data_IF_683141661556
#
_entry.id   IF_683141661556
#
_cell.length_a   1.000
_cell.length_b   1.000
_cell.length_c   1.000
_cell.angle_alpha   90.00
_cell.angle_beta   90.00
_cell.angle_gamma   90.00
#
_symmetry.space_group_name_H-M   'P 1'
#
loop_
_entity.id
_entity.type
_entity.pdbx_description
1 polymer ?
#
# COMPACT_ATOMS: atom_id res chain seq x y z
N UNK A 1 36.78 -32.69 23.67
CA UNK A 1 36.80 -31.72 24.67
C UNK A 1 36.30 -30.09 23.57
N UNK A 2 37.34 -30.07 22.64
CA UNK A 2 37.72 -28.68 21.87
C UNK A 2 35.62 -28.76 21.30
N UNK A 3 35.37 -30.08 20.44
CA UNK A 3 34.10 -29.43 19.74
C UNK A 3 32.84 -29.01 20.48
N UNK A 4 33.06 -29.23 22.16
CA UNK A 4 32.03 -29.11 22.68
C UNK A 4 31.78 -28.28 23.06
N UNK A 5 33.15 -27.26 23.55
CA UNK A 5 33.28 -26.14 23.81
C UNK A 5 32.89 -24.99 22.75
N UNK A 6 33.20 -25.27 21.15
CA UNK A 6 32.81 -24.63 19.94
C UNK A 6 31.13 -24.40 20.24
N UNK A 7 30.29 -25.77 20.32
CA UNK A 7 29.33 -25.79 20.46
C UNK A 7 28.44 -25.27 21.24
N UNK A 8 29.08 -24.80 22.25
CA UNK A 8 28.23 -24.13 23.51
C UNK A 8 28.71 -22.75 23.26
N UNK A 9 29.58 -22.03 22.78
CA UNK A 9 30.09 -20.88 22.36
C UNK A 9 29.40 -19.97 21.18
N UNK A 10 28.66 -21.33 20.43
CA UNK A 10 27.84 -21.06 19.21
C UNK A 10 26.81 -21.24 19.32
N UNK A 11 26.14 -21.80 20.82
CA UNK A 11 24.68 -21.51 21.03
C UNK A 11 24.60 -20.17 21.83
N UNK A 12 25.30 -20.27 22.46
CA UNK A 12 25.58 -18.53 23.41
C UNK A 12 25.84 -17.47 22.33
N UNK A 13 27.03 -17.27 21.38
CA UNK A 13 26.52 -16.29 20.22
C UNK A 13 25.60 -16.48 19.69
N UNK A 14 24.85 -17.33 19.50
CA UNK A 14 23.27 -17.56 18.58
C UNK A 14 22.24 -16.54 19.45
N UNK A 15 22.04 -17.31 21.09
CA UNK A 15 21.44 -16.53 21.97
C UNK A 15 21.58 -15.29 22.10
N UNK A 16 22.76 -14.92 22.37
CA UNK A 16 23.03 -13.60 22.41
C UNK A 16 22.56 -12.77 21.10
N UNK A 17 23.18 -13.36 19.96
CA UNK A 17 22.18 -12.50 18.58
C UNK A 17 20.58 -12.16 19.09
N UNK A 18 20.42 -13.59 19.28
CA UNK A 18 18.48 -13.66 19.32
C UNK A 18 18.07 -12.79 20.27
N UNK A 19 19.00 -13.07 21.69
CA UNK A 19 18.42 -11.34 22.66
C UNK A 19 18.79 -10.29 22.10
N UNK A 20 19.71 -9.45 21.62
CA UNK A 20 20.20 -8.20 20.71
C UNK A 20 18.98 -7.77 19.56
N UNK A 21 18.07 -9.00 19.01
CA UNK A 21 17.29 -9.00 18.00
C UNK A 21 16.21 -8.39 18.73
N UNK A 22 15.66 -9.09 19.95
CA UNK A 22 14.67 -9.69 20.30
C UNK A 22 14.53 -8.02 21.25
N UNK A 23 15.37 -7.40 21.62
CA UNK A 23 15.51 -6.06 22.47
C UNK A 23 15.45 -5.14 21.80
N UNK A 24 15.86 -5.07 20.54
CA UNK A 24 15.80 -3.87 19.58
C UNK A 24 14.68 -3.26 19.75
N UNK A 25 14.78 -1.67 20.24
CA UNK A 25 13.71 -1.34 20.79
C UNK A 25 13.42 -0.10 19.14
N UNK A 26 12.30 -0.39 18.75
CA UNK A 26 12.14 0.31 17.38
C UNK A 26 12.20 2.07 17.87
N UNK A 27 12.93 2.66 17.52
CA UNK A 27 13.09 4.40 17.77
C UNK A 27 12.48 4.91 16.42
N UNK A 28 12.02 5.57 16.24
CA UNK A 28 12.14 6.34 15.17
C UNK A 28 13.39 8.24 15.66
N UNK A 29 14.91 8.16 14.96
CA UNK A 29 15.57 8.87 14.72
C UNK A 29 14.93 10.66 14.87
N UNK A 30 15.67 11.30 15.71
CA UNK A 30 14.65 12.62 16.04
C UNK A 30 15.54 13.43 14.39
N UNK A 31 14.25 14.32 14.14
CA UNK A 31 15.25 15.21 13.32
C UNK A 31 16.07 16.25 14.23
N UNK A 32 16.62 16.90 13.01
CA UNK A 32 18.09 17.74 13.28
C UNK A 32 17.56 18.93 12.97
N UNK A 33 16.83 19.48 12.89
CA UNK A 33 16.22 20.54 12.81
C UNK A 33 15.05 21.48 13.90
N UNK A 34 15.30 22.31 13.98
CA UNK A 34 14.74 23.45 15.30
C UNK A 34 13.07 22.82 15.20
N UNK A 35 12.54 22.57 13.95
CA UNK A 35 11.06 22.71 14.09
C UNK A 35 10.57 21.29 13.70
N UNK A 36 11.70 20.30 13.66
CA UNK A 36 11.23 18.77 13.10
C UNK A 36 10.40 17.97 13.67
N UNK A 37 9.81 17.35 13.29
CA UNK A 37 8.69 16.18 14.24
C UNK A 37 9.22 14.81 13.70
N UNK A 38 9.44 14.36 14.99
CA UNK A 38 9.78 12.69 14.71
C UNK A 38 9.15 12.08 15.81
N UNK A 39 7.38 11.35 15.56
CA UNK A 39 7.32 11.26 16.75
C UNK A 39 6.33 9.89 16.40
N UNK A 40 6.14 8.86 17.22
CA UNK A 40 5.44 7.59 16.99
C UNK A 40 4.13 7.94 17.87
N UNK A 41 3.31 7.49 17.33
CA UNK A 41 2.08 7.44 17.86
C UNK A 41 0.95 6.23 18.16
N UNK A 42 0.37 5.48 19.36
CA UNK A 42 -0.93 4.89 18.85
C UNK A 42 -1.86 5.40 19.04
N UNK A 43 -2.69 5.85 17.70
CA UNK A 43 -3.61 6.41 17.86
C UNK A 43 -5.09 5.63 18.64
N UNK A 44 -5.90 5.97 18.86
CA UNK A 44 -7.41 5.34 19.68
C UNK A 44 -8.23 5.88 18.15
N UNK A 45 -8.31 5.12 17.26
CA UNK A 45 -9.18 5.27 15.56
C UNK A 45 -10.47 4.14 15.85
N UNK A 46 -11.64 4.59 16.25
CA UNK A 46 -12.54 3.64 15.95
C UNK A 46 -12.62 2.70 16.81
N UNK A 47 -12.29 2.32 18.23
CA UNK A 47 -12.26 1.58 19.38
C UNK A 47 -10.58 1.02 18.43
N UNK A 48 -9.91 0.76 17.99
CA UNK A 48 -8.42 0.49 17.73
C UNK A 48 -7.26 0.93 17.75
N UNK A 49 -6.41 0.62 18.25
CA UNK A 49 -4.85 1.34 18.94
C UNK A 49 -4.33 1.19 17.39
N UNK A 50 -3.94 2.00 16.23
CA UNK A 50 -3.25 2.39 15.35
C UNK A 50 -2.22 2.42 15.59
N UNK A 51 -1.14 2.37 14.72
CA UNK A 51 0.41 3.03 14.83
C UNK A 51 0.52 4.00 13.69
N UNK A 52 0.78 5.28 14.23
CA UNK A 52 1.12 6.44 13.25
C UNK A 52 2.17 7.33 13.63
N UNK A 53 3.27 7.17 12.32
CA UNK A 53 4.67 7.60 12.49
C UNK A 53 4.63 9.27 12.18
N UNK A 54 4.78 10.24 12.69
CA UNK A 54 4.78 11.60 12.33
C UNK A 54 6.10 11.91 11.53
N UNK A 55 6.58 12.32 10.40
CA UNK A 55 7.36 13.09 10.76
C UNK A 55 8.18 14.16 9.30
N UNK A 56 8.94 14.80 9.61
CA UNK A 56 9.29 16.14 8.75
C UNK A 56 9.88 17.14 9.36
N UNK A 57 10.87 17.45 8.17
CA UNK A 57 12.12 18.80 8.86
C UNK A 57 11.53 20.03 9.31
N UNK A 58 10.00 20.00 9.25
CA UNK A 58 9.67 21.16 9.69
C UNK A 58 7.83 20.56 9.86
N UNK A 59 7.43 20.66 10.97
CA UNK A 59 6.30 20.38 10.96
C UNK A 59 5.26 21.84 10.91
N UNK A 60 5.42 22.56 10.56
CA UNK A 60 4.70 23.58 9.57
C UNK A 60 4.42 23.54 8.21
N UNK A 61 5.23 22.32 7.75
CA UNK A 61 5.24 21.81 5.97
C UNK A 61 3.83 21.32 6.29
N UNK A 62 3.54 21.35 4.89
CA UNK A 62 1.80 20.44 4.47
C UNK A 62 2.42 19.35 5.08
N UNK A 63 0.75 18.83 5.59
CA UNK A 63 0.71 17.47 6.03
C UNK A 63 0.30 16.71 5.05
N UNK A 64 1.16 15.09 4.31
CA UNK A 64 0.85 14.18 3.31
C UNK A 64 0.52 12.97 4.28
N UNK A 65 -0.47 12.63 4.06
CA UNK A 65 -0.81 11.54 4.38
C UNK A 65 -1.27 10.27 3.26
N UNK A 66 0.08 9.21 3.52
CA UNK A 66 0.19 8.09 2.43
C UNK A 66 -1.11 6.69 3.32
N UNK A 67 -1.62 6.35 2.32
CA UNK A 67 -2.29 5.55 2.38
C UNK A 67 -1.89 3.89 1.64
N UNK A 68 -1.00 2.97 3.01
CA UNK A 68 -0.66 2.08 1.78
C UNK A 68 -1.63 1.12 1.39
N UNK A 69 -0.90 0.00 0.62
CA UNK A 69 -1.48 -1.28 0.12
C UNK A 69 -2.20 -2.53 0.75
N UNK A 70 -2.48 -3.29 0.26
CA UNK A 70 -3.06 -4.42 1.01
C UNK A 70 -4.17 -4.98 0.63
N UNK A 71 -4.97 -4.66 1.81
CA UNK A 71 -5.34 -4.79 2.81
C UNK A 71 -4.10 -5.35 3.99
N UNK A 72 -3.59 -4.77 4.88
CA UNK A 72 -2.74 -5.21 5.92
C UNK A 72 -1.42 -5.34 5.60
N UNK A 73 -0.84 -4.97 4.66
CA UNK A 73 0.78 -5.16 4.16
C UNK A 73 1.02 -3.12 4.40
N UNK A 74 1.84 -3.32 5.36
CA UNK A 74 1.91 -1.85 5.76
C UNK A 74 3.37 -1.44 5.15
N UNK A 75 3.12 -0.04 4.73
CA UNK A 75 4.72 0.72 3.76
C UNK A 75 5.39 1.06 4.66
N UNK A 76 5.24 1.13 5.62
CA UNK A 76 6.10 2.19 6.82
C UNK A 76 7.40 1.94 6.01
N UNK A 77 8.20 0.72 6.75
CA UNK A 77 9.16 0.87 6.04
C UNK A 77 9.90 1.16 4.33
N UNK A 78 9.33 0.52 3.78
CA UNK A 78 9.55 0.54 2.42
C UNK A 78 9.57 2.14 2.25
N UNK A 79 8.53 2.89 2.92
CA UNK A 79 8.79 4.68 2.33
C UNK A 79 9.23 5.09 3.15
N UNK A 80 10.15 4.42 4.41
CA UNK A 80 10.85 5.39 5.18
C UNK A 80 12.29 5.05 4.26
N UNK A 81 12.45 4.16 3.90
CA UNK A 81 13.86 3.15 2.93
C UNK A 81 13.85 4.73 1.64
N UNK A 82 12.51 4.41 0.71
CA UNK A 82 12.83 5.07 -0.74
C UNK A 82 12.29 6.18 -0.81
N UNK A 83 11.98 7.01 -0.02
CA UNK A 83 10.90 8.05 -0.03
C UNK A 83 11.01 9.04 1.38
N UNK A 84 11.98 9.17 2.11
CA UNK A 84 12.27 9.75 3.01
C UNK A 84 12.75 11.61 2.76
N UNK A 85 13.13 11.54 1.35
CA UNK A 85 12.99 12.73 0.96
C UNK A 85 11.64 13.19 1.09
N UNK A 86 10.63 12.99 0.77
CA UNK A 86 9.38 13.86 1.02
C UNK A 86 9.34 14.66 2.45
N UNK A 87 9.97 13.96 3.44
CA UNK A 87 10.35 14.50 4.74
C UNK A 87 10.59 16.31 4.79
N UNK A 88 11.53 16.45 3.72
CA UNK A 88 12.16 17.79 3.71
C UNK A 88 10.85 18.51 3.03
N UNK A 89 9.59 18.00 2.52
CA UNK A 89 8.96 19.36 2.05
C UNK A 89 7.36 19.33 2.59
N UNK A 90 7.17 18.02 3.64
CA UNK A 90 6.40 17.69 4.14
C UNK A 90 6.09 17.36 5.46
N UNK A 91 5.23 17.22 6.26
CA UNK A 91 5.13 16.58 7.82
C UNK A 91 4.65 15.09 6.93
N UNK A 92 5.35 14.09 6.80
CA UNK A 92 5.13 12.46 6.30
C UNK A 92 4.26 11.89 7.43
N UNK A 93 2.68 11.08 7.13
CA UNK A 93 2.06 10.35 8.10
C UNK A 93 2.43 9.33 7.81
N UNK A 94 2.88 8.16 8.01
CA UNK A 94 3.35 7.02 8.22
C UNK A 94 2.39 6.16 8.91
N UNK A 95 1.15 5.86 8.23
CA UNK A 95 -0.12 4.84 9.31
C UNK A 95 0.17 3.70 9.15
N UNK A 96 0.12 2.43 9.48
CA UNK A 96 -0.12 1.59 9.48
C UNK A 96 -1.70 1.26 9.80
N UNK A 97 -2.59 1.11 9.08
CA UNK A 97 -3.77 0.91 9.28
C UNK A 97 -4.47 -0.16 10.19
N UNK A 98 -5.67 -0.11 9.90
CA UNK A 98 -6.61 -1.53 10.85
C UNK A 98 -5.79 -2.54 10.74
N UNK A 99 -5.00 -2.96 11.51
CA UNK A 99 -4.79 -4.75 11.51
C UNK A 99 -3.69 -4.72 10.20
N UNK A 100 -2.60 -3.74 10.14
CA UNK A 100 -1.90 -3.70 9.62
C UNK A 100 -0.56 -3.60 10.38
N UNK A 101 0.82 -4.12 10.07
CA UNK A 101 2.23 -4.05 10.23
C UNK A 101 2.14 -4.06 12.39
N UNK A 102 2.51 -2.58 12.87
CA UNK A 102 2.51 -2.45 14.27
C UNK A 102 0.94 -2.31 14.55
N UNK A 103 -0.20 -1.57 13.87
CA UNK A 103 -1.78 -2.19 14.27
C UNK A 103 -2.28 -3.31 14.42
N UNK A 104 -1.47 -4.83 13.84
CA UNK A 104 -2.09 -5.45 14.05
C UNK A 104 -2.35 -6.52 15.55
N UNK A 105 -3.88 -7.02 15.13
CA UNK A 105 -4.07 -7.63 16.76
C UNK A 105 -4.62 -8.70 16.37
N UNK A 106 -4.13 -9.98 17.08
CA UNK A 106 -4.47 -11.35 16.93
C UNK A 106 -5.85 -11.75 17.04
N UNK A 107 -6.50 -10.80 18.37
CA UNK A 107 -8.45 -10.38 18.61
C UNK A 107 -8.99 -10.04 17.68
N UNK A 108 -8.47 -9.24 17.08
CA UNK A 108 -9.37 -8.39 15.79
C UNK A 108 -10.81 -9.38 15.56
N UNK A 109 -11.86 -8.81 15.79
CA UNK A 109 -12.89 -9.88 15.28
C UNK A 109 -13.22 -9.78 13.56
N UNK A 110 -13.69 -10.56 12.88
CA UNK A 110 -13.43 -10.48 11.50
C UNK A 110 -14.34 -9.50 10.76
N UNK A 111 -15.55 -9.31 11.23
CA UNK A 111 -16.39 -8.39 11.40
C UNK A 111 -15.97 -7.24 11.19
N UNK A 112 -15.07 -6.58 12.04
CA UNK A 112 -13.83 -5.51 11.81
C UNK A 112 -13.30 -5.12 10.42
N UNK A 113 -13.22 -6.49 9.94
CA UNK A 113 -12.29 -6.12 8.56
C UNK A 113 -13.46 -6.06 7.52
N UNK A 114 -13.57 -4.56 6.95
CA UNK A 114 -14.83 -4.31 6.30
C UNK A 114 -14.29 -2.85 6.10
N UNK A 115 -14.56 -2.75 4.31
CA UNK A 115 -14.36 -1.33 3.61
C UNK A 115 -14.61 -0.02 4.15
N UNK A 116 -15.69 -0.80 5.06
CA UNK A 116 -16.69 0.64 5.40
C UNK A 116 -16.04 1.28 6.76
N UNK A 117 -14.88 0.21 7.22
CA UNK A 117 -14.44 0.56 8.93
C UNK A 117 -13.22 1.21 8.39
N UNK A 118 -12.40 0.68 7.32
CA UNK A 118 -11.18 1.27 6.97
C UNK A 118 -11.38 2.98 6.30
N UNK A 119 -12.62 2.86 5.80
CA UNK A 119 -13.10 4.70 5.52
C UNK A 119 -13.60 5.18 6.44
N UNK A 120 -14.16 4.81 8.09
CA UNK A 120 -14.11 5.27 8.83
C UNK A 120 -12.84 5.66 9.63
N UNK A 121 -12.56 5.05 9.67
CA UNK A 121 -10.40 5.30 10.21
C UNK A 121 -9.71 6.55 9.61
N UNK A 122 -9.69 6.44 7.86
CA UNK A 122 -9.47 7.58 7.51
C UNK A 122 -10.07 8.19 7.63
N UNK A 123 -11.15 8.74 7.75
CA UNK A 123 -12.20 9.86 7.91
C UNK A 123 -11.59 10.61 9.63
N UNK A 124 -11.96 9.45 10.35
CA UNK A 124 -11.06 9.57 12.08
C UNK A 124 -9.37 10.11 12.32
N UNK A 125 -8.76 9.25 11.22
CA UNK A 125 -7.46 9.97 11.70
C UNK A 125 -7.10 11.26 10.61
N UNK A 126 -7.88 11.68 9.69
CA UNK A 126 -7.83 12.90 8.92
C UNK A 126 -8.30 14.08 9.70
N UNK A 127 -9.36 14.04 9.97
CA UNK A 127 -9.99 15.19 11.64
C UNK A 127 -8.34 14.86 12.82
N UNK A 128 -8.15 14.16 13.24
CA UNK A 128 -7.04 14.28 13.81
C UNK A 128 -6.18 14.95 13.59
N UNK A 129 -5.36 15.14 12.30
CA UNK A 129 -4.37 15.43 11.15
C UNK A 129 -4.75 16.81 11.51
N UNK A 130 -5.53 17.55 11.01
CA UNK A 130 -6.41 18.48 10.56
C UNK A 130 -6.26 19.34 12.14
N UNK A 131 -6.90 18.88 12.75
CA UNK A 131 -6.73 19.57 14.19
C UNK A 131 -5.35 19.47 14.84
N UNK A 132 -4.50 18.36 15.20
CA UNK A 132 -3.20 18.22 15.46
C UNK A 132 -2.52 19.85 14.59
N UNK A 133 -2.59 19.72 13.39
CA UNK A 133 -1.48 20.69 12.55
C UNK A 133 -2.24 22.10 12.46
N UNK A 134 -3.23 22.33 13.22
CA UNK A 134 -4.04 23.48 12.70
C UNK A 134 -4.35 24.03 11.23
N UNK A 135 -4.72 22.65 10.16
CA UNK A 135 -4.84 22.79 8.88
C UNK A 135 -5.65 22.96 8.72
N UNK A 136 -6.73 23.71 7.22
CA UNK A 136 -7.90 23.68 6.70
C UNK A 136 -7.65 22.23 5.79
N UNK A 137 -6.92 21.47 4.96
CA UNK A 137 -6.83 20.58 4.22
C UNK A 137 -6.04 19.50 4.50
N UNK A 138 -5.33 18.61 4.07
CA UNK A 138 -4.32 17.88 4.09
C UNK A 138 -4.07 17.21 1.75
N UNK A 139 -2.62 17.15 2.16
CA UNK A 139 -2.52 16.46 0.76
C UNK A 139 -2.56 14.47 1.09
N UNK A 140 -2.83 14.18 0.27
CA UNK A 140 -3.59 12.86 0.09
C UNK A 140 -3.15 12.13 -1.15
N UNK A 141 -2.25 11.00 -0.57
CA UNK A 141 -1.90 9.81 -1.85
C UNK A 141 -1.62 8.30 -0.97
N UNK A 142 -2.44 7.53 -1.67
CA UNK A 142 -2.70 6.06 -1.66
C UNK A 142 -2.45 5.05 -2.47
N UNK A 143 -1.88 3.94 -2.47
CA UNK A 143 -1.17 2.75 -3.08
C UNK A 143 -2.00 1.76 -3.35
N UNK A 144 -2.58 1.30 -4.21
CA UNK A 144 -3.07 -0.22 -4.37
C UNK A 144 -4.21 0.31 -3.60
N UNK A 145 -5.17 -0.81 -2.49
CA UNK A 145 -5.50 -0.59 -1.53
C UNK A 145 -6.03 0.95 -0.98
N UNK A 146 -5.13 1.33 -0.20
CA UNK A 146 -5.05 2.61 -0.13
C UNK A 146 -5.77 3.69 -0.92
N UNK A 147 -5.29 3.24 -2.51
CA UNK A 147 -5.92 4.66 -3.73
C UNK A 147 -7.36 4.20 -3.37
N UNK A 148 -8.23 3.07 -3.95
CA UNK A 148 -9.30 2.64 -3.73
C UNK A 148 -9.82 3.40 -2.05
N UNK A 149 -9.45 3.72 -1.01
CA UNK A 149 -9.73 4.31 0.00
C UNK A 149 -9.80 5.90 -0.29
N UNK A 150 -8.74 6.41 -0.50
CA UNK A 150 -8.01 7.82 -1.22
C UNK A 150 -9.80 8.25 -1.82
N UNK A 151 -9.91 7.44 -3.17
CA UNK A 151 -11.00 7.88 -3.90
C UNK A 151 -12.60 8.02 -3.15
N UNK A 152 -12.35 7.40 -2.24
CA UNK A 152 -14.12 6.98 -1.38
C UNK A 152 -13.93 8.37 -0.20
N UNK A 153 -12.57 8.27 0.18
CA UNK A 153 -12.30 9.41 0.87
C UNK A 153 -12.79 10.84 0.29
N UNK A 154 -12.03 11.14 -0.41
CA UNK A 154 -11.86 12.92 -1.17
C UNK A 154 -13.18 12.56 -1.68
N UNK A 155 -14.30 11.47 -2.11
CA UNK A 155 -15.46 12.00 -2.64
C UNK A 155 -16.47 12.27 -1.31
N UNK A 156 -16.31 11.33 -0.27
CA UNK A 156 -16.97 11.72 1.05
C UNK A 156 -16.81 13.41 1.65
N UNK A 157 -15.50 13.40 1.31
CA UNK A 157 -15.22 14.75 2.51
C UNK A 157 -14.13 15.46 1.42
N UNK A 158 -14.26 16.20 0.56
CA UNK A 158 -13.45 17.22 -0.82
C UNK A 158 -12.96 18.33 0.15
N UNK A 159 -13.71 18.33 1.25
CA UNK A 159 -13.17 19.58 2.04
C UNK A 159 -11.91 19.31 2.80
N UNK A 160 -11.76 18.68 3.00
CA UNK A 160 -10.53 17.75 3.74
C UNK A 160 -9.35 18.09 2.65
N UNK A 161 -9.22 17.94 1.40
CA UNK A 161 -8.25 17.66 0.74
C UNK A 161 -7.57 18.93 -0.02
N UNK A 162 -6.36 18.99 -0.26
CA UNK A 162 -5.67 19.85 -1.51
C UNK A 162 -6.09 19.65 -2.66
N UNK A 163 -5.28 17.92 -2.37
CA UNK A 163 -5.28 17.07 -3.98
C UNK A 163 -5.33 15.36 -3.81
N UNK A 164 -5.79 14.89 -4.54
CA UNK A 164 -5.48 13.12 -4.14
C UNK A 164 -4.94 13.20 -5.41
N UNK A 165 -3.81 11.57 -5.01
CA UNK A 165 -2.87 10.96 -5.73
C UNK A 165 -3.09 9.51 -5.48
N UNK A 166 -3.56 8.63 -6.40
CA UNK A 166 -3.49 7.54 -7.10
C UNK A 166 -2.66 6.50 -7.15
N UNK A 167 -1.96 6.46 -6.69
CA UNK A 167 -0.66 5.16 -7.47
C UNK A 167 -1.30 3.60 -7.35
N UNK A 168 -1.24 3.25 -8.69
CA UNK A 168 -1.81 1.83 -9.23
C UNK A 168 -3.07 1.32 -8.45
N UNK A 169 -3.95 2.72 -9.15
CA UNK A 169 -5.32 2.95 -8.73
C UNK A 169 -6.29 1.71 -9.08
N UNK A 170 -6.46 0.69 -8.17
CA UNK A 170 -7.97 -0.15 -8.40
C UNK A 170 -9.05 0.30 -8.62
N UNK A 171 -10.03 0.47 -9.68
CA UNK A 171 -11.06 0.89 -9.71
C UNK A 171 -12.43 0.39 -10.61
N UNK A 172 -12.22 -1.49 -10.79
CA UNK A 172 -13.09 -1.83 -11.11
C UNK A 172 -12.69 -3.60 -10.88
N UNK A 173 -13.37 -4.51 -10.20
CA UNK A 173 -12.78 -5.55 -9.48
C UNK A 173 -12.58 -6.56 -10.93
N UNK A 174 -14.22 -6.59 -11.10
CA UNK A 174 -14.03 -7.70 -12.16
C UNK A 174 -13.36 -7.25 -13.67
N UNK A 175 -13.25 -6.36 -14.23
CA UNK A 175 -12.59 -6.17 -15.29
C UNK A 175 -10.99 -5.53 -15.22
N UNK A 176 -10.46 -5.38 -13.79
CA UNK A 176 -9.22 -5.21 -13.30
C UNK A 176 -8.17 -6.95 -13.68
N UNK A 177 -9.39 -7.74 -12.49
CA UNK A 177 -9.03 -9.29 -12.68
C UNK A 177 -8.87 -9.75 -14.47
N UNK A 178 -9.74 -9.31 -15.50
CA UNK A 178 -9.70 -10.13 -16.11
C UNK A 178 -9.02 -9.28 -17.41
N UNK A 179 -8.13 -8.39 -17.46
CA UNK A 179 -7.14 -7.42 -18.00
C UNK A 179 -6.21 -8.50 -17.54
N UNK A 180 -5.74 -8.48 -16.21
CA UNK A 180 -4.58 -9.22 -15.24
C UNK A 180 -4.59 -10.28 -15.54
N UNK A 181 -5.32 -11.41 -15.81
CA UNK A 181 -5.48 -12.65 -16.47
C UNK A 181 -5.09 -12.79 -18.05
N UNK A 182 -5.10 -12.07 -18.58
CA UNK A 182 -5.08 -12.06 -20.52
C UNK A 182 -4.00 -11.61 -20.16
N UNK A 183 -3.13 -10.52 -19.74
CA UNK A 183 -2.16 -10.00 -19.44
C UNK A 183 -1.14 -10.99 -19.33
N UNK A 184 -1.13 -12.02 -18.24
CA UNK A 184 -0.19 -13.28 -17.38
C UNK A 184 -0.88 -14.27 -18.56
N UNK A 185 -1.89 -14.50 -19.15
CA UNK A 185 -1.89 -15.70 -20.24
C UNK A 185 -0.93 -15.62 -21.51
N UNK A 186 -1.00 -14.56 -21.98
CA UNK A 186 -0.32 -13.89 -23.18
C UNK A 186 1.21 -14.19 -22.81
N UNK A 187 1.58 -13.11 -21.95
CA UNK A 187 2.91 -13.50 -21.24
C UNK A 187 3.48 -14.71 -21.35
N UNK A 188 2.41 -15.78 -20.31
CA UNK A 188 2.99 -17.54 -20.24
C UNK A 188 3.16 -18.11 -21.80
N UNK A 189 1.92 -17.69 -23.06
CA UNK A 189 2.50 -18.22 -24.05
C UNK A 189 3.79 -17.79 -24.86
N UNK A 190 3.94 -16.36 -24.96
CA UNK A 190 5.67 -15.79 -25.20
C UNK A 190 6.21 -16.68 -24.86
N UNK A 191 6.34 -16.97 -23.70
CA UNK A 191 7.19 -17.47 -22.72
C UNK A 191 7.41 -19.22 -23.03
N UNK A 192 6.34 -19.65 -23.86
CA UNK A 192 6.61 -20.97 -23.88
C UNK A 192 5.96 -21.79 -22.48
N UNK A 193 5.52 -21.24 -21.78
CA UNK A 193 5.98 -21.71 -20.27
C UNK A 193 5.15 -22.72 -19.66
N UNK A 194 4.68 -24.37 -20.22
CA UNK A 194 3.71 -25.12 -20.19
C UNK A 194 3.53 -25.07 -18.61
N UNK A 195 4.09 -25.03 -17.75
CA UNK A 195 3.47 -24.91 -16.02
C UNK A 195 2.61 -23.99 -15.96
N UNK A 196 2.40 -22.78 -16.63
CA UNK A 196 2.03 -20.99 -16.01
C UNK A 196 0.53 -21.60 -16.75
N UNK A 197 0.34 -22.10 -18.12
CA UNK A 197 -0.11 -22.17 -18.94
C UNK A 197 -0.76 -22.98 -18.52
N UNK A 198 -0.70 -24.30 -18.64
CA UNK A 198 -1.80 -26.04 -17.34
C UNK A 198 -2.12 -24.76 -16.23
N UNK A 199 -1.33 -24.27 -14.86
CA UNK A 199 -2.24 -23.81 -13.98
C UNK A 199 -3.12 -22.75 -13.94
N UNK A 200 -3.02 -21.50 -15.08
CA UNK A 200 -4.34 -20.53 -15.42
C UNK A 200 -5.26 -21.32 -16.15
N UNK A 201 -4.70 -22.24 -17.23
CA UNK A 201 -6.33 -23.45 -17.86
C UNK A 201 -7.25 -23.84 -16.23
N UNK A 202 -6.70 -24.36 -15.70
CA UNK A 202 -7.24 -24.91 -14.78
C UNK A 202 -7.87 -24.10 -13.64
N UNK A 203 -7.50 -23.02 -13.73
CA UNK A 203 -7.87 -21.86 -12.81
C UNK A 203 -9.34 -20.84 -14.04
N UNK A 204 -8.76 -21.29 -14.68
CA UNK A 204 -10.01 -20.38 -16.29
C UNK A 204 -9.69 -19.04 -15.89
N UNK A 205 -10.11 -18.13 -16.80
CA UNK A 205 -10.37 -16.89 -16.60
C UNK A 205 -11.59 -16.45 -15.39
N UNK A 206 -11.47 -15.44 -14.84
CA UNK A 206 -12.42 -14.65 -14.21
C UNK A 206 -13.63 -14.51 -14.77
N UNK A 207 -14.63 -14.88 -13.46
CA UNK A 207 -16.08 -14.50 -14.07
C UNK A 207 -16.89 -13.37 -12.83
N UNK A 208 -17.87 -12.82 -13.73
CA UNK A 208 -18.03 -11.75 -12.57
C UNK A 208 -18.88 -12.20 -11.13
N UNK A 209 -18.15 -11.25 -10.27
CA UNK A 209 -18.97 -12.13 -9.19
C UNK A 209 -18.02 -11.42 -7.68
N UNK A 210 -17.88 -12.15 -6.92
CA UNK A 210 -16.81 -11.89 -5.43
C UNK A 210 -15.39 -13.23 -5.73
N UNK A 211 -14.45 -12.37 -5.36
CA UNK A 211 -13.21 -12.75 -5.27
C UNK A 211 -12.87 -14.33 -5.09
N UNK A 212 -13.98 -14.64 -3.64
CA UNK A 212 -14.30 -16.31 -3.67
C UNK A 212 -14.17 -16.85 -4.72
N UNK A 213 -15.16 -16.69 -5.24
CA UNK A 213 -15.99 -17.58 -6.44
C UNK A 213 -15.50 -17.00 -7.88
N UNK A 214 -14.74 -16.10 -8.36
CA UNK A 214 -14.29 -15.63 -9.52
C UNK A 214 -13.41 -16.61 -10.16
N UNK A 215 -13.02 -17.14 -9.70
CA UNK A 215 -11.78 -18.23 -10.35
C UNK A 215 -12.51 -19.71 -10.08
N UNK A 216 -12.58 -20.75 -11.01
CA UNK A 216 -13.17 -21.88 -11.08
C UNK A 216 -12.34 -22.79 -9.89
N UNK A 217 -11.12 -22.58 -9.27
CA UNK A 217 -11.05 -22.78 -8.16
C UNK A 217 -11.38 -21.88 -6.88
N UNK A 218 -11.95 -20.93 -6.97
CA UNK A 218 -12.23 -19.97 -5.88
C UNK A 218 -10.85 -18.86 -5.51
N UNK A 219 -10.88 -19.04 -4.46
CA UNK A 219 -9.67 -17.88 -3.74
C UNK A 219 -8.28 -17.98 -4.13
N UNK A 220 -7.97 -19.42 -4.31
CA UNK A 220 -6.50 -20.52 -4.76
C UNK A 220 -6.41 -20.06 -6.09
N UNK A 221 -7.33 -20.14 -7.09
CA UNK A 221 -7.51 -19.66 -8.47
C UNK A 221 -7.11 -18.27 -8.65
N UNK A 222 -7.24 -17.15 -7.42
CA UNK A 222 -7.27 -15.85 -8.00
C UNK A 222 -5.25 -15.86 -6.80
N UNK A 223 -5.11 -16.13 -5.71
CA UNK A 223 -4.47 -16.40 -5.67
C UNK A 223 -2.86 -16.87 -6.61
N UNK A 224 -3.01 -18.14 -7.18
CA UNK A 224 -1.88 -18.59 -8.01
C UNK A 224 -2.02 -17.59 -9.26
N UNK A 225 -3.16 -17.09 -10.03
CA UNK A 225 -2.95 -16.10 -10.96
C UNK A 225 -1.99 -14.70 -10.57
N UNK A 226 -2.16 -14.83 -9.36
CA UNK A 226 -1.35 -13.38 -8.96
C UNK A 226 0.30 -13.90 -8.87
N UNK A 227 0.69 -14.94 -8.26
CA UNK A 227 1.97 -15.90 -8.46
C UNK A 227 2.24 -15.59 -9.53
N UNK A 228 1.41 -15.93 -10.70
CA UNK A 228 1.91 -16.15 -12.15
C UNK A 228 1.83 -15.08 -12.63
N UNK A 229 1.50 -13.53 -12.39
CA UNK A 229 1.30 -12.48 -12.92
C UNK A 229 2.35 -11.73 -12.80
N UNK A 230 3.33 -11.79 -11.16
CA UNK A 230 4.46 -11.66 -10.72
C UNK A 230 5.41 -12.23 -11.60
N UNK A 231 4.99 -13.51 -11.52
CA UNK A 231 6.53 -13.91 -12.51
C UNK A 231 6.54 -13.98 -13.83
N UNK A 232 5.36 -13.51 -14.40
CA UNK A 232 5.00 -12.99 -15.98
C UNK A 232 5.44 -11.67 -16.22
N UNK A 233 5.95 -10.89 -14.98
CA UNK A 233 6.77 -8.94 -14.94
C UNK A 233 5.50 -8.47 -15.36
N UNK A 234 3.77 -8.67 -14.58
CA UNK A 234 3.12 -8.08 -14.85
C UNK A 234 2.48 -7.32 -13.40
N UNK A 235 3.48 -7.21 -12.14
CA UNK A 235 3.39 -6.79 -11.59
C UNK A 235 4.53 -6.08 -10.96
N UNK A 236 5.60 -6.44 -10.93
CA UNK A 236 7.35 -5.68 -10.49
C UNK A 236 8.59 -5.73 -11.66
N UNK A 237 8.70 -4.25 -12.56
CA UNK A 237 9.39 -3.84 -13.68
C UNK A 237 10.51 -4.78 -13.40
N UNK A 238 11.10 -5.71 -14.39
CA UNK A 238 12.36 -6.77 -14.30
C UNK A 238 12.80 -7.90 -13.13
N UNK A 239 11.35 -7.70 -12.35
CA UNK A 239 11.74 -8.85 -11.10
C UNK A 239 10.29 -9.55 -10.97
N UNK A 240 10.91 -10.70 -10.73
CA UNK A 240 9.94 -12.00 -10.33
C UNK A 240 9.48 -12.36 -9.01
N UNK A 241 10.10 -11.57 -7.81
CA UNK A 241 9.92 -11.77 -6.39
C UNK A 241 9.98 -10.60 -5.50
N UNK A 242 9.62 -10.44 -4.09
CA UNK A 242 9.81 -9.59 -3.65
C UNK A 242 10.99 -9.38 -2.41
N UNK A 243 11.90 -10.25 -3.04
CA UNK A 243 12.77 -10.96 -1.74
C UNK A 243 13.29 -9.17 -1.56
N UNK A 244 13.66 -9.00 -2.31
CA UNK A 244 14.96 -7.24 -2.02
C UNK A 244 13.74 -6.34 -1.26
N UNK A 245 12.27 -6.23 -1.45
CA UNK A 245 11.73 -5.54 -0.08
C UNK A 245 11.43 -5.90 1.05
N UNK A 246 11.29 -7.36 1.04
CA UNK A 246 11.59 -8.21 2.19
C UNK A 246 12.58 -8.16 2.98
N UNK A 247 13.71 -8.13 2.19
CA UNK A 247 15.29 -7.28 2.65
C UNK A 247 15.08 -6.42 3.69
N UNK A 248 14.28 -5.15 3.08
CA UNK A 248 14.56 -4.02 3.06
C UNK A 248 13.51 -3.59 4.57
N UNK A 249 12.46 -3.79 4.58
CA UNK A 249 11.46 -4.44 5.79
C UNK A 249 12.66 -5.32 6.90
N UNK A 250 12.69 -5.79 6.81
CA UNK A 250 13.71 -7.03 7.66
C UNK A 250 14.63 -6.02 8.20
N UNK A 251 15.52 -5.05 7.39
CA UNK A 251 16.69 -4.87 7.77
C UNK A 251 16.31 -2.84 7.76
N UNK A 252 15.00 -2.32 8.18
CA UNK A 252 14.78 -1.73 8.27
C UNK A 252 14.97 -0.40 9.12
N UNK A 253 15.11 -0.76 10.76
CA UNK A 253 15.20 -0.36 11.92
C UNK A 253 13.51 -0.10 12.58
N UNK A 254 12.69 0.12 11.37
CA UNK A 254 11.10 0.20 11.88
C UNK A 254 10.58 -0.58 12.82
N UNK A 255 10.95 -1.86 12.40
CA UNK A 255 10.20 -3.44 13.03
C UNK A 255 11.06 -3.77 13.80
N UNK A 256 10.45 -3.87 14.87
CA UNK A 256 11.59 -4.58 16.21
C UNK A 256 10.75 -6.24 15.82
N UNK A 257 11.70 -7.64 16.26
CA UNK A 257 11.62 -8.84 15.40
C UNK A 257 10.05 -9.11 15.87
N UNK A 258 9.48 -9.12 17.08
CA UNK A 258 8.07 -9.04 17.33
C UNK A 258 7.17 -8.48 16.46
N UNK A 259 7.51 -6.84 15.96
CA UNK A 259 6.56 -6.16 15.12
C UNK A 259 7.11 -7.04 13.45
N UNK A 260 8.11 -7.57 13.29
CA UNK A 260 7.72 -8.45 12.38
C UNK A 260 6.99 -9.97 11.75
N UNK A 261 6.84 -10.47 13.04
CA UNK A 261 5.94 -10.85 13.39
C UNK A 261 4.62 -10.99 13.32
N UNK A 262 4.31 -9.81 13.68
CA UNK A 262 2.90 -8.99 13.52
C UNK A 262 2.75 -8.77 11.82
N UNK A 263 3.81 -8.03 11.19
CA UNK A 263 3.87 -7.93 9.97
C UNK A 263 3.95 -9.04 9.09
N UNK A 264 4.08 -10.27 9.37
CA UNK A 264 3.68 -11.48 8.33
C UNK A 264 2.17 -11.77 8.63
N UNK A 265 1.64 -11.56 9.69
CA UNK A 265 0.47 -12.89 10.32
C UNK A 265 -0.89 -11.36 9.26
N UNK A 266 -0.48 -9.89 9.61
CA UNK A 266 -1.30 -8.97 8.94
C UNK A 266 -2.10 -9.28 8.08
N UNK A 267 -0.93 -9.14 6.91
CA UNK A 267 -1.76 -9.26 5.58
C UNK A 267 -2.54 -10.41 5.08
N UNK A 268 -2.12 -11.83 5.83
CA UNK A 268 -2.94 -12.76 5.61
C UNK A 268 -3.92 -12.81 5.97
N UNK A 269 -3.93 -12.28 7.71
CA UNK A 269 -5.44 -11.72 8.12
C UNK A 269 -6.71 -11.16 7.25
N UNK A 270 -6.10 -9.75 7.24
CA UNK A 270 -6.42 -8.71 6.45
C UNK A 270 -7.33 -9.06 5.07
N UNK A 271 -6.07 -9.45 4.34
CA UNK A 271 -6.70 -10.00 3.05
C UNK A 271 -7.95 -11.16 2.61
N UNK A 272 -7.30 -12.30 3.97
CA UNK A 272 -8.31 -14.03 3.76
C UNK A 272 -9.52 -12.98 4.61
N UNK A 273 -9.69 -12.14 5.38
CA UNK A 273 -11.00 -11.82 5.96
C UNK A 273 -12.32 -10.73 5.04
N UNK A 274 -11.06 -9.63 4.49
CA UNK A 274 -12.04 -8.60 3.42
C UNK A 274 -12.48 -9.03 2.58
N UNK A 275 -11.97 -10.52 1.93
CA UNK A 275 -12.70 -11.13 0.52
C UNK A 275 -14.08 -11.42 0.75
N UNK A 276 -14.47 -11.55 2.07
CA UNK A 276 -15.88 -11.96 2.13
C UNK A 276 -16.53 -10.54 2.71
N UNK A 277 -16.50 -9.11 2.62
CA UNK A 277 -16.82 -8.24 2.36
C UNK A 277 -17.73 -8.47 1.19
N UNK A 278 -18.48 -7.60 1.01
CA UNK A 278 -19.59 -7.12 -0.66
C UNK A 278 -18.91 -6.08 -0.82
N UNK A 279 -18.39 -4.92 -0.31
CA UNK A 279 -18.18 -3.64 -0.53
C UNK A 279 -16.51 -3.77 -1.19
N UNK A 280 -15.79 -4.98 -0.55
CA UNK A 280 -14.60 -5.17 -1.59
C UNK A 280 -14.44 -5.59 -2.57
N UNK A 281 -16.13 -6.77 -3.02
CA UNK A 281 -15.86 -7.70 -4.19
C UNK A 281 -16.69 -6.97 -5.05
N UNK A 282 -17.82 -6.32 -4.64
CA UNK A 282 -18.55 -5.05 -6.10
C UNK A 282 -18.09 -3.74 -6.09
N UNK A 283 -17.01 -3.38 -6.57
CA UNK A 283 -16.71 -2.01 -6.81
C UNK A 283 -16.49 -2.24 -8.11
N UNK A 284 -16.77 -0.69 -8.67
CA UNK A 284 -17.11 -0.44 -10.04
C UNK A 284 -17.07 1.13 -9.75
N UNK A 285 -15.77 1.91 -10.12
CA UNK A 285 -15.41 3.58 -9.80
C UNK A 285 -15.87 4.26 -11.20
N UNK A 286 -15.74 3.44 -12.78
CA UNK A 286 -17.13 3.71 -13.86
C UNK A 286 -18.22 4.40 -13.48
N UNK A 287 -18.78 3.09 -12.62
CA UNK A 287 -20.51 4.02 -12.29
C UNK A 287 -20.29 4.61 -10.86
N UNK A 288 -19.58 4.17 -9.57
CA UNK A 288 -19.63 4.38 -8.39
C UNK A 288 -19.54 6.04 -8.44
N UNK A 289 -18.55 6.51 -9.03
CA UNK A 289 -17.65 7.65 -8.93
C UNK A 289 -17.06 8.31 -9.91
N UNK A 290 -17.97 8.91 -11.23
CA UNK A 290 -17.74 9.22 -12.27
C UNK A 290 -17.54 10.41 -12.11
N UNK A 291 -16.98 11.28 -11.13
CA UNK A 291 -16.98 12.37 -10.39
C UNK A 291 -16.19 12.99 -9.14
N UNK A 292 -15.11 14.05 -9.21
CA UNK A 292 -14.49 13.78 -7.83
C UNK A 292 -14.49 15.49 -7.76
N UNK A 293 -14.63 16.44 -6.59
CA UNK A 293 -14.73 17.67 -6.52
C UNK A 293 -12.94 18.23 -5.86
N UNK A 294 -12.39 17.05 -6.00
CA UNK A 294 -10.63 17.41 -5.52
C UNK A 294 -9.80 17.49 -6.98
N UNK A 295 -8.71 18.47 -7.00
CA UNK A 295 -7.73 17.92 -8.45
C UNK A 295 -7.01 16.57 -8.08
N UNK A 296 -6.70 15.71 -9.08
CA UNK A 296 -6.32 14.21 -9.01
C UNK A 296 -5.80 13.79 -10.07
N UNK A 297 -4.66 13.22 -9.50
CA UNK A 297 -3.75 12.56 -10.10
C UNK A 297 -3.54 11.39 -10.07
N UNK A 298 -3.16 10.72 -10.97
CA UNK A 298 -3.30 9.23 -11.14
C UNK A 298 -1.54 8.30 -11.69
N UNK A 299 -0.91 7.93 -10.87
CA UNK A 299 0.00 6.88 -11.45
C UNK A 299 0.53 6.06 -11.13
N UNK A 300 0.50 5.09 -12.36
CA UNK A 300 0.57 4.16 -13.13
C UNK A 300 2.09 3.60 -13.73
N UNK A 301 2.69 2.62 -13.58
CA UNK A 301 3.96 1.80 -13.93
C UNK A 301 3.00 1.12 -15.29
N UNK A 302 4.06 1.28 -16.18
CA UNK A 302 4.05 1.00 -17.60
C UNK A 302 3.40 -1.04 -17.55
N UNK A 303 4.13 -1.58 -16.66
CA UNK A 303 4.11 -2.81 -16.26
C UNK A 303 3.42 -3.28 -14.93
N UNK A 304 2.66 -2.17 -14.87
CA UNK A 304 1.66 -2.62 -13.69
C UNK A 304 0.01 -3.46 -14.75
N UNK A 305 -0.37 -4.22 -14.29
CA UNK A 305 -1.24 -5.41 -14.60
C UNK A 305 -1.96 -6.40 -13.61
N UNK A 306 -1.45 -5.86 -12.10
CA UNK A 306 -2.33 -6.32 -10.98
C UNK A 306 -3.54 -5.22 -10.79
N UNK A 307 -3.12 -3.93 -10.98
CA UNK A 307 -4.23 -2.71 -11.39
C UNK A 307 -3.65 -2.18 -12.76
N UNK A 308 -4.46 -2.77 -13.60
CA UNK A 308 -4.23 -2.35 -15.04
C UNK A 308 -4.11 -1.20 -15.74
N UNK A 309 -3.06 -0.52 -16.30
CA UNK A 309 -2.20 1.04 -16.00
C UNK A 309 -3.66 1.56 -17.01
N UNK A 310 -3.91 0.97 -18.01
CA UNK A 310 -4.63 1.05 -19.13
C UNK A 310 -6.50 1.23 -18.77
N UNK A 311 -7.05 0.53 -17.79
CA UNK A 311 -7.87 0.98 -17.08
C UNK A 311 -7.64 2.14 -16.19
N UNK A 312 -6.86 2.51 -15.66
CA UNK A 312 -6.61 3.60 -14.98
C UNK A 312 -6.47 4.72 -16.09
N UNK A 313 -5.86 4.55 -16.86
CA UNK A 313 -5.70 6.21 -18.10
C UNK A 313 -7.22 6.07 -18.54
N UNK A 314 -7.78 5.00 -18.84
CA UNK A 314 -9.76 4.79 -19.39
C UNK A 314 -10.25 5.96 -18.48
N UNK A 315 -9.95 5.33 -16.91
CA UNK A 315 -10.97 6.43 -16.56
C UNK A 315 -10.68 7.44 -15.92
N UNK A 316 -9.38 8.04 -16.19
CA UNK A 316 -9.22 9.61 -15.75
C UNK A 316 -9.59 10.06 -17.18
N UNK A 317 -9.36 9.38 -18.86
CA UNK A 317 -9.98 10.04 -19.59
C UNK A 317 -11.67 10.66 -19.20
N UNK A 318 -12.13 9.47 -18.50
CA UNK A 318 -13.98 9.89 -18.07
C UNK A 318 -14.22 10.23 -16.92
N UNK A 319 -13.23 10.46 -16.10
CA UNK A 319 -13.43 11.21 -14.94
C UNK A 319 -13.89 12.41 -14.66
N UNK A 320 -15.03 13.16 -14.44
CA UNK A 320 -14.99 14.74 -13.87
C UNK A 320 -14.37 15.25 -13.01
N UNK A 321 -13.32 15.84 -12.70
CA UNK A 321 -12.58 16.51 -11.72
C UNK A 321 -11.98 17.97 -12.13
N UNK A 322 -12.08 19.19 -10.91
CA UNK A 322 -11.81 20.59 -11.28
C UNK A 322 -10.23 20.34 -11.98
N UNK A 323 -9.26 19.42 -11.62
CA UNK A 323 -8.01 19.16 -12.16
C UNK A 323 -7.74 17.76 -12.57
N UNK A 324 -7.37 17.01 -13.53
CA UNK A 324 -6.74 15.78 -13.44
C UNK A 324 -5.46 15.34 -14.63
N UNK A 325 -4.50 14.79 -13.67
CA UNK A 325 -3.36 14.08 -14.58
C UNK A 325 -3.05 13.00 -14.40
N UNK A 326 -2.69 12.09 -15.56
CA UNK A 326 -2.25 10.66 -15.98
C UNK A 326 -0.54 10.92 -15.89
N UNK A 327 -0.05 10.11 -14.92
CA UNK A 327 1.53 9.79 -15.11
C UNK A 327 2.40 8.79 -15.09
N UNK A 328 2.27 8.30 -16.18
CA UNK A 328 2.79 7.05 -16.60
C UNK A 328 4.32 6.64 -16.41
N UNK A 329 4.67 5.94 -15.55
CA UNK A 329 5.92 5.50 -14.88
C UNK A 329 6.65 4.35 -16.20
N UNK A 330 7.47 4.52 -16.66
CA UNK A 330 8.08 3.64 -18.08
C UNK A 330 8.91 2.46 -17.28
N UNK A 331 9.07 2.39 -16.15
CA UNK A 331 10.21 1.18 -15.51
C UNK A 331 9.92 0.80 -14.40
N UNK A 332 8.27 0.76 -14.15
CA UNK A 332 7.64 0.37 -13.10
C UNK A 332 6.41 -0.41 -13.21
N UNK A 333 6.24 -1.66 -12.60
CA UNK A 333 5.04 -2.32 -12.26
C UNK A 333 4.03 -1.45 -11.35
N UNK A 334 3.26 -2.23 -10.50
CA UNK A 334 2.28 -1.97 -9.72
C UNK A 334 2.64 -0.98 -8.56
N UNK A 335 3.79 -0.55 -8.02
CA UNK A 335 4.73 -0.04 -7.65
C UNK A 335 5.31 1.04 -7.33
N UNK A 336 5.24 2.13 -8.48
CA UNK A 336 5.76 2.95 -8.79
C UNK A 336 6.96 3.99 -7.71
N UNK A 337 6.25 4.14 -6.88
CA UNK A 337 6.49 4.46 -5.25
C UNK A 337 7.72 4.09 -4.51
N UNK A 338 8.22 2.85 -4.89
CA UNK A 338 9.53 2.15 -4.38
C UNK A 338 10.28 1.51 -5.59
N UNK A 339 9.76 1.36 -7.20
CA UNK A 339 10.38 1.03 -7.95
C UNK A 339 11.20 2.42 -9.03
N UNK A 340 10.71 3.19 -9.06
CA UNK A 340 11.16 4.62 -9.12
C UNK A 340 11.06 5.71 -8.06
N UNK A 341 11.82 5.43 -6.97
CA UNK A 341 11.39 6.45 -5.97
C UNK A 341 12.32 7.77 -6.10
N UNK A 342 13.05 8.32 -6.50
CA UNK A 342 13.26 9.52 -7.26
C UNK A 342 12.16 10.15 -7.93
N UNK A 343 12.18 9.52 -8.70
CA UNK A 343 11.35 10.06 -9.52
C UNK A 343 9.96 10.17 -8.86
N UNK A 344 9.33 9.31 -8.26
CA UNK A 344 8.15 9.30 -7.29
C UNK A 344 8.36 10.48 -6.79
N UNK A 345 9.11 10.93 -5.81
CA UNK A 345 9.60 11.92 -4.95
C UNK A 345 9.32 13.39 -5.61
N UNK A 346 9.69 13.55 -6.78
CA UNK A 346 9.81 14.06 -7.36
C UNK A 346 8.53 15.52 -7.98
N UNK A 347 7.53 14.52 -8.25
CA UNK A 347 6.33 14.15 -8.91
C UNK A 347 5.49 14.55 -7.79
N UNK A 348 5.16 13.90 -7.11
CA UNK A 348 4.93 14.39 -5.39
C UNK A 348 5.09 15.71 -5.56
N UNK A 349 6.33 15.86 -5.00
CA UNK A 349 6.46 17.82 -4.27
C UNK A 349 6.36 18.56 -6.17
N UNK A 350 6.42 18.10 -6.88
CA UNK A 350 5.66 19.02 -8.08
C UNK A 350 3.87 19.06 -7.97
N UNK A 351 3.54 18.03 -8.20
CA UNK A 351 1.99 17.94 -7.71
C UNK A 351 1.80 19.14 -6.83
N UNK A 352 2.28 19.10 -5.48
CA UNK A 352 1.87 19.68 -4.49
C UNK A 352 2.40 21.33 -4.68
N UNK A 353 3.21 21.35 -5.67
CA UNK A 353 3.64 22.93 -5.92
C UNK A 353 2.62 23.38 -7.28
N UNK A 354 1.52 22.90 -8.02
CA UNK A 354 0.91 22.93 -8.88
C UNK A 354 -0.50 23.38 -8.03
N UNK A 355 -0.86 22.69 -6.79
CA UNK A 355 -2.12 22.72 -6.31
C UNK A 355 -2.49 23.71 -5.19
N UNK A 356 -1.07 23.98 -4.31
CA UNK A 356 -1.09 24.80 -3.14
C UNK A 356 -1.54 26.48 -3.23
N UNK A 357 -1.58 26.81 -4.13
CA UNK A 357 -2.00 28.44 -4.95
C UNK A 357 -3.27 28.43 -5.21
N UNK A 358 -3.87 27.21 -5.43
CA UNK A 358 -5.48 27.14 -6.24
C UNK A 358 -6.35 26.75 -5.20
#
# INVERSE_FOLDING_TARGET
MQYLINLKILKFLFTLLIVSVVTSCTYTKKMKTQNGISEIQYLDINNTKQYVLLRGKDKNNPVLLFLHGGPGASATALLRKFNSELEDHFTVVYWDQRNAGKSYRKKTPKEEIKVAKYIQDVDTLVAYLKSRFKVGKIFLVGHSWGARLGLYSVQRHPENYMAYVGVGQELAAYEGELLSYQYTLNKAKEKNHLKALKDLQESGPPQSGEFTTMYKNGFWGLVKQKDWLLKMGGERYGKTDYTDWIFSILFSGEYSFLDLVKYSRASGFSAGNIIYDPDFNNYDFFKQLPEVKVPVFFISGAYDYNTPWELVERYHNTLKAPHKEFIKFEKSGHSPVFEEPEKFNKEIIRIYKTVKDK
#
